data_IF_388898176554
#
_entry.id   IF_388898176554
#
_cell.length_a   1.000
_cell.length_b   1.000
_cell.length_c   1.000
_cell.angle_alpha   90.00
_cell.angle_beta   90.00
_cell.angle_gamma   90.00
#
_symmetry.space_group_name_H-M   'P 1'
#
loop_
_entity.id
_entity.type
_entity.pdbx_description
1 polymer ?
#
# COMPACT_ATOMS: atom_id res chain seq x y z
N UNK A 1 40.10 34.24 -9.87
CA UNK A 1 39.63 33.11 -9.83
C UNK A 1 38.12 32.57 -8.35
N UNK A 2 37.97 33.34 -8.12
CA UNK A 2 36.34 33.54 -7.26
C UNK A 2 35.39 33.20 -7.71
N UNK A 3 35.57 33.72 -8.39
CA UNK A 3 33.73 34.54 -9.31
C UNK A 3 33.33 32.88 -10.25
N UNK A 4 34.45 32.08 -10.88
CA UNK A 4 34.23 30.91 -11.32
C UNK A 4 33.72 29.30 -10.77
N UNK A 5 33.98 29.60 -9.41
CA UNK A 5 33.99 28.46 -8.38
C UNK A 5 32.21 28.28 -7.82
N UNK A 6 31.72 29.85 -7.59
CA UNK A 6 30.31 29.78 -7.56
C UNK A 6 29.54 29.26 -8.68
N UNK A 7 30.14 29.63 -10.43
CA UNK A 7 29.81 28.94 -11.08
C UNK A 7 29.73 27.62 -11.09
N UNK A 8 30.41 26.82 -10.72
CA UNK A 8 30.39 25.34 -11.30
C UNK A 8 29.81 24.84 -9.94
N UNK A 9 29.17 25.66 -8.64
CA UNK A 9 28.44 24.70 -7.33
C UNK A 9 27.02 24.99 -7.79
N UNK A 10 26.98 26.22 -8.62
CA UNK A 10 25.56 26.61 -9.01
C UNK A 10 24.73 25.51 -9.93
N UNK A 11 25.94 24.77 -10.45
CA UNK A 11 25.30 23.62 -11.86
C UNK A 11 25.00 22.09 -11.34
N UNK A 12 26.33 21.85 -10.19
CA UNK A 12 25.87 20.94 -9.23
C UNK A 12 24.83 20.94 -8.57
N UNK A 13 24.10 21.47 -8.48
CA UNK A 13 22.14 21.75 -7.65
C UNK A 13 21.14 21.29 -8.65
N UNK A 14 21.79 21.04 -9.90
CA UNK A 14 20.53 20.79 -11.08
C UNK A 14 20.83 19.67 -11.77
N UNK A 15 21.23 18.49 -10.92
CA UNK A 15 21.16 16.77 -10.50
C UNK A 15 20.41 16.90 -9.43
N UNK A 16 18.93 17.39 -9.90
CA UNK A 16 17.72 17.20 -8.86
C UNK A 16 17.62 15.42 -9.05
N UNK A 17 17.32 14.71 -7.67
CA UNK A 17 17.12 13.21 -7.68
C UNK A 17 15.91 13.03 -8.64
N UNK A 18 16.54 12.07 -9.22
CA UNK A 18 15.70 11.15 -9.71
C UNK A 18 15.01 10.50 -8.37
N UNK A 19 13.89 11.09 -8.21
CA UNK A 19 12.81 10.27 -6.95
C UNK A 19 12.49 9.10 -8.29
N UNK A 20 13.55 7.88 -8.19
CA UNK A 20 13.01 6.52 -8.18
C UNK A 20 12.20 5.93 -7.08
N UNK A 21 10.89 7.00 -6.70
CA UNK A 21 10.05 6.13 -6.66
C UNK A 21 10.06 4.91 -6.88
N UNK A 22 10.33 3.65 -6.56
CA UNK A 22 10.44 2.23 -6.27
C UNK A 22 8.58 2.13 -5.74
N UNK A 23 8.05 2.13 -7.54
CA UNK A 23 6.71 1.48 -6.67
C UNK A 23 6.45 0.46 -6.42
N UNK A 24 5.98 -0.11 -5.28
CA UNK A 24 5.06 -0.92 -4.86
C UNK A 24 4.61 -1.76 -6.55
N UNK A 25 5.03 -2.91 -6.68
CA UNK A 25 4.15 -3.10 -7.84
C UNK A 25 3.24 -4.40 -8.12
N UNK A 26 2.07 -4.78 -7.57
CA UNK A 26 1.00 -3.60 -8.24
C UNK A 26 0.85 -2.30 -6.84
N UNK A 27 0.14 -1.35 -7.56
CA UNK A 27 -0.37 -0.61 -6.30
C UNK A 27 -1.54 0.59 -6.84
N UNK A 28 -2.34 0.89 -6.24
CA UNK A 28 -3.19 2.28 -5.72
C UNK A 28 -2.91 3.08 -5.00
N UNK A 29 -2.88 4.09 -5.21
CA UNK A 29 -2.85 5.51 -3.78
C UNK A 29 -2.60 6.62 -4.48
N UNK A 30 -2.91 7.81 -3.51
CA UNK A 30 -3.48 9.11 -3.59
C UNK A 30 -3.21 10.33 -2.41
N UNK A 31 -3.95 11.21 -2.45
CA UNK A 31 -4.08 11.98 -1.76
C UNK A 31 -5.63 11.98 -1.50
N UNK A 32 -6.36 11.36 -0.32
CA UNK A 32 -7.85 12.12 0.12
C UNK A 32 -7.75 13.36 1.04
N UNK A 33 -8.19 14.52 0.61
CA UNK A 33 -8.43 15.52 1.25
C UNK A 33 -7.04 15.82 1.95
N UNK A 34 -6.13 15.72 0.86
CA UNK A 34 -4.70 16.42 1.44
C UNK A 34 -4.05 14.93 2.07
N UNK A 35 -4.59 14.29 2.91
CA UNK A 35 -4.10 13.04 3.53
C UNK A 35 -3.77 11.67 2.48
N UNK A 36 -2.41 10.76 2.57
CA UNK A 36 -2.03 10.05 2.24
C UNK A 36 -3.20 8.43 2.53
N UNK A 37 -3.52 7.96 1.19
CA UNK A 37 -4.79 6.99 0.64
C UNK A 37 -3.95 5.80 -0.12
N UNK A 38 -3.47 4.74 0.72
CA UNK A 38 -3.15 3.53 0.07
C UNK A 38 -4.15 2.77 -0.37
N UNK A 39 -3.84 1.63 -1.49
CA UNK A 39 -5.03 0.87 -1.20
C UNK A 39 -4.76 -0.77 -0.93
N UNK A 40 -5.50 -1.24 0.00
CA UNK A 40 -4.49 -2.64 0.47
C UNK A 40 -5.09 -3.50 -0.46
N UNK A 41 -6.00 -3.53 -1.52
CA UNK A 41 -6.21 -4.27 -2.82
C UNK A 41 -6.91 -3.57 -3.74
N UNK A 42 -6.89 -3.94 -4.97
CA UNK A 42 -6.96 -3.38 -5.98
C UNK A 42 -7.32 -4.21 -6.80
N UNK A 43 -8.09 -3.98 -8.01
CA UNK A 43 -8.49 -4.81 -9.11
C UNK A 43 -9.14 -3.78 -10.18
N UNK A 44 -8.80 -4.38 -11.82
CA UNK A 44 -9.48 -3.67 -12.79
C UNK A 44 -10.11 -4.45 -13.58
N UNK A 45 -11.56 -4.75 -13.98
CA UNK A 45 -12.01 -5.31 -14.40
C UNK A 45 -13.37 -4.42 -15.61
N UNK A 46 -13.88 -5.91 -16.48
CA UNK A 46 -14.78 -4.94 -17.40
C UNK A 46 -16.21 -5.65 -16.88
N UNK A 47 -16.98 -4.92 -16.59
CA UNK A 47 -18.77 -5.66 -16.07
C UNK A 47 -19.17 -5.89 -17.51
N UNK A 48 -20.55 -6.52 -16.60
CA UNK A 48 -21.15 -6.70 -18.28
C UNK A 48 -21.28 -6.26 -19.04
N UNK A 49 -21.81 -5.12 -18.86
CA UNK A 49 -22.34 -3.91 -19.95
C UNK A 49 -21.25 -3.07 -20.72
N UNK A 50 -19.79 -4.02 -20.53
CA UNK A 50 -18.86 -3.31 -21.29
C UNK A 50 -17.89 -2.43 -20.71
N UNK A 51 -18.59 -1.75 -19.41
CA UNK A 51 -17.64 -0.57 -18.79
C UNK A 51 -16.46 -1.18 -18.10
N UNK A 52 -14.93 -0.53 -18.37
CA UNK A 52 -14.06 -1.34 -17.54
C UNK A 52 -13.68 -0.15 -16.09
N UNK A 53 -13.81 -0.76 -15.04
CA UNK A 53 -13.87 -0.54 -14.25
C UNK A 53 -12.43 -0.74 -13.26
N UNK A 54 -11.80 0.45 -12.57
CA UNK A 54 -10.47 -0.05 -11.54
C UNK A 54 -11.11 0.01 -9.96
N UNK A 55 -10.63 -0.64 -9.48
CA UNK A 55 -11.09 -0.71 -7.99
C UNK A 55 -9.96 -0.27 -6.90
N UNK A 56 -9.93 0.48 -6.05
CA UNK A 56 -8.68 -0.14 -4.64
C UNK A 56 -9.78 0.37 -3.43
N UNK A 57 -9.33 -0.46 -3.00
CA UNK A 57 -9.97 -0.80 -1.47
C UNK A 57 -8.79 -0.93 -0.75
N UNK A 58 -9.04 -0.15 0.71
CA UNK A 58 -8.42 0.00 1.97
C UNK A 58 -9.24 -0.69 3.20
N UNK A 59 -9.21 -0.58 4.40
CA UNK A 59 -9.90 -1.46 5.09
C UNK A 59 -11.02 -0.49 6.03
N UNK A 60 -11.31 0.85 5.29
CA UNK A 60 -12.03 1.49 5.40
C UNK A 60 -12.82 2.29 4.24
N UNK A 61 -12.64 2.18 3.06
CA UNK A 61 -13.02 2.90 2.46
C UNK A 61 -12.98 2.27 0.57
N UNK A 62 -13.71 2.00 -0.13
CA UNK A 62 -13.35 1.91 -1.50
C UNK A 62 -13.66 3.22 -2.78
N UNK A 63 -12.16 2.83 -3.63
CA UNK A 63 -12.21 4.29 -4.89
C UNK A 63 -12.92 3.08 -5.80
N UNK A 64 -13.72 3.34 -6.76
CA UNK A 64 -13.70 3.02 -8.37
C UNK A 64 -13.80 3.82 -9.21
N UNK A 65 -13.52 3.81 -10.12
CA UNK A 65 -12.46 4.60 -11.35
C UNK A 65 -13.16 3.44 -12.93
N UNK A 66 -14.44 4.14 -12.82
CA UNK A 66 -15.65 3.62 -13.93
C UNK A 66 -14.79 4.18 -15.09
N UNK A 67 -13.93 3.92 -16.34
CA UNK A 67 -14.06 4.56 -17.88
C UNK A 67 -14.69 4.06 -18.83
N UNK A 68 -14.75 4.33 -19.53
CA UNK A 68 -15.51 3.88 -21.24
C UNK A 68 -14.69 2.71 -22.11
N UNK A 69 -13.00 2.44 -21.66
CA UNK A 69 -12.33 1.88 -21.62
C UNK A 69 -11.18 1.71 -21.06
N UNK A 70 -10.51 0.56 -21.24
CA UNK A 70 -8.94 0.23 -20.68
C UNK A 70 -7.78 0.80 -22.03
N UNK A 71 -8.41 1.36 -22.66
CA UNK A 71 -7.32 2.17 -24.10
C UNK A 71 -6.55 3.29 -23.15
N UNK A 72 -5.14 3.62 -23.38
CA UNK A 72 -4.37 4.81 -23.49
C UNK A 72 -5.05 6.01 -23.53
N UNK A 73 -5.11 6.90 -22.36
CA UNK A 73 -5.92 7.90 -22.72
C UNK A 73 -6.15 8.47 -21.65
N UNK A 74 -6.86 10.28 -22.05
CA UNK A 74 -7.48 11.12 -20.76
C UNK A 74 -9.07 11.10 -21.06
N UNK A 75 -9.88 10.55 -19.90
CA UNK A 75 -10.82 10.50 -19.75
C UNK A 75 -11.90 11.31 -18.36
N UNK A 76 -12.22 12.06 -19.01
CA UNK A 76 -13.04 13.39 -18.51
C UNK A 76 -14.21 12.72 -17.47
N UNK A 77 -14.15 13.17 -15.89
CA UNK A 77 -15.29 13.32 -14.96
C UNK A 77 -16.29 14.13 -14.96
N UNK A 78 -17.54 13.78 -14.16
CA UNK A 78 -18.15 15.13 -14.33
C UNK A 78 -19.79 15.00 -14.45
N UNK A 79 -20.32 15.99 -14.89
CA UNK A 79 -21.80 15.48 -14.50
C UNK A 79 -22.31 15.16 -15.95
N UNK A 80 -22.84 14.19 -16.26
CA UNK A 80 -23.40 13.34 -17.65
C UNK A 80 -22.42 12.95 -18.09
N UNK A 81 -21.67 12.52 -17.54
CA UNK A 81 -20.26 11.96 -18.07
C UNK A 81 -20.47 10.18 -17.89
N UNK A 82 -20.22 9.53 -18.88
CA UNK A 82 -20.07 8.03 -18.43
C UNK A 82 -18.55 7.51 -18.26
N UNK A 83 -17.57 8.36 -17.68
CA UNK A 83 -16.96 8.35 -16.59
C UNK A 83 -17.01 8.49 -15.18
N UNK A 84 -16.66 7.71 -14.61
CA UNK A 84 -17.46 7.85 -13.17
C UNK A 84 -16.13 7.36 -12.10
N UNK A 85 -16.21 8.37 -11.00
CA UNK A 85 -15.81 8.09 -9.89
C UNK A 85 -16.27 7.91 -8.70
N UNK A 86 -16.25 7.18 -8.23
CA UNK A 86 -16.65 6.65 -6.56
C UNK A 86 -15.98 6.96 -6.21
N UNK A 87 -16.05 7.06 -4.24
CA UNK A 87 -15.95 6.01 -3.17
C UNK A 87 -16.85 6.35 -2.20
N UNK A 88 -16.48 5.18 -1.57
CA UNK A 88 -17.64 4.52 -0.71
C UNK A 88 -16.78 4.62 0.56
N UNK A 89 -17.34 4.87 1.98
CA UNK A 89 -16.92 4.79 3.24
C UNK A 89 -17.08 3.56 4.11
N UNK A 90 -16.88 3.60 5.12
CA UNK A 90 -17.21 2.31 6.18
C UNK A 90 -19.14 2.28 6.73
N UNK A 91 -19.70 3.59 6.31
CA UNK A 91 -20.71 3.90 6.89
C UNK A 91 -21.77 3.90 5.26
N UNK A 92 -21.11 2.97 4.68
CA UNK A 92 -21.56 2.99 2.82
C UNK A 92 -22.08 4.42 2.43
N UNK A 93 -21.81 5.60 3.00
CA UNK A 93 -21.55 7.00 2.20
C UNK A 93 -21.01 6.44 1.51
N UNK A 94 -21.89 7.07 0.00
CA UNK A 94 -21.07 7.15 -1.60
C UNK A 94 -21.10 9.31 -1.61
N UNK A 95 -19.42 8.76 -2.28
CA UNK A 95 -19.50 10.13 -2.88
C UNK A 95 -19.20 9.73 -4.32
N UNK A 96 -19.61 10.38 -5.37
CA UNK A 96 -19.83 10.64 -7.05
C UNK A 96 -19.66 11.43 -7.55
N UNK A 97 -18.53 11.57 -8.72
CA UNK A 97 -18.19 12.86 -9.94
C UNK A 97 -19.34 13.26 -9.92
N UNK A 98 -20.62 12.38 -10.07
CA UNK A 98 -22.00 12.44 -11.36
C UNK A 98 -22.76 13.04 -9.95
N UNK A 99 -22.71 13.17 -8.74
CA UNK A 99 -23.66 13.99 -8.06
C UNK A 99 -23.04 15.63 -7.80
N UNK A 100 -23.71 16.31 -8.22
CA UNK A 100 -23.89 17.78 -8.23
C UNK A 100 -23.65 18.29 -6.33
N UNK A 101 -23.30 19.50 -6.47
CA UNK A 101 -23.33 19.89 -5.30
C UNK A 101 -24.71 20.65 -4.85
N UNK A 102 -25.06 20.50 -3.47
CA UNK A 102 -25.97 21.84 -3.42
C UNK A 102 -26.03 23.22 -3.81
N UNK A 103 -27.17 23.87 -4.30
CA UNK A 103 -26.93 25.44 -4.66
C UNK A 103 -26.52 26.07 -3.83
N UNK A 104 -26.68 26.14 -2.35
CA UNK A 104 -25.59 27.21 -1.76
C UNK A 104 -24.54 26.55 -1.12
N UNK A 105 -24.04 25.66 -1.70
CA UNK A 105 -22.44 25.52 -1.56
C UNK A 105 -21.70 25.52 -3.04
N UNK A 106 -21.18 26.64 -2.68
CA UNK A 106 -20.04 27.21 -4.26
C UNK A 106 -18.69 26.61 -4.08
N UNK A 107 -18.50 25.62 -3.89
CA UNK A 107 -17.18 24.61 -4.11
C UNK A 107 -17.32 24.30 -5.40
N UNK A 108 -15.70 23.46 -5.90
CA UNK A 108 -15.95 23.28 -7.06
C UNK A 108 -16.65 22.42 -7.48
N UNK A 109 -17.07 22.61 -9.09
CA UNK A 109 -17.59 21.15 -9.66
C UNK A 109 -17.54 19.81 -9.58
N UNK A 110 -18.68 19.07 -10.27
CA UNK A 110 -18.00 18.09 -9.72
C UNK A 110 -16.60 17.76 -10.73
N UNK A 111 -15.97 16.98 -10.90
CA UNK A 111 -15.19 17.04 -12.01
C UNK A 111 -13.67 16.46 -11.55
N UNK A 112 -12.77 15.66 -12.88
CA UNK A 112 -11.49 14.91 -12.30
C UNK A 112 -11.18 13.94 -13.76
N UNK A 113 -10.27 13.73 -13.46
CA UNK A 113 -9.70 12.86 -14.55
C UNK A 113 -8.91 11.91 -14.32
N UNK A 114 -9.54 10.42 -15.24
CA UNK A 114 -8.74 9.41 -15.54
C UNK A 114 -8.00 9.19 -16.44
N UNK A 115 -6.78 9.02 -16.21
CA UNK A 115 -5.56 9.08 -17.74
C UNK A 115 -5.16 7.62 -17.31
N UNK A 116 -5.88 6.91 -18.46
CA UNK A 116 -4.68 5.55 -18.75
C UNK A 116 -3.68 5.67 -19.24
N UNK A 117 -2.53 5.66 -18.47
CA UNK A 117 -1.28 5.45 -18.92
C UNK A 117 -0.50 4.50 -19.87
N UNK A 118 -0.90 3.70 -19.45
CA UNK A 118 -0.40 2.05 -20.11
C UNK A 118 -1.63 0.97 -19.68
N UNK A 119 -1.52 0.35 -20.79
CA UNK A 119 -2.05 -1.31 -20.91
C UNK A 119 -1.53 -2.66 -21.73
N UNK A 120 -0.90 -2.76 -20.98
CA UNK A 120 0.14 -4.24 -21.26
C UNK A 120 -0.68 -5.08 -21.67
N UNK A 121 -0.62 -5.54 -22.58
CA UNK A 121 -1.38 -6.80 -23.47
C UNK A 121 -0.47 -7.87 -22.96
N UNK A 122 0.91 -8.00 -22.31
CA UNK A 122 1.62 -9.29 -22.26
C UNK A 122 0.69 -9.99 -20.90
N UNK A 123 1.11 -8.88 -19.95
CA UNK A 123 0.76 -8.87 -18.48
C UNK A 123 -0.60 -8.92 -18.07
N UNK A 124 -1.79 -8.16 -19.39
CA UNK A 124 -2.93 -8.15 -18.94
C UNK A 124 -2.96 -6.98 -18.06
N UNK A 125 -2.49 -5.93 -17.82
CA UNK A 125 -2.59 -5.00 -16.72
C UNK A 125 -2.65 -3.55 -16.95
N UNK A 126 -3.34 -2.84 -16.11
CA UNK A 126 -3.02 -1.25 -16.64
C UNK A 126 -2.35 0.02 -15.52
N UNK A 127 -2.16 0.49 -16.03
CA UNK A 127 -1.08 2.01 -15.03
C UNK A 127 -1.81 3.22 -15.33
N UNK A 128 -1.71 4.34 -14.71
CA UNK A 128 -1.97 5.16 -14.68
C UNK A 128 -2.39 6.33 -14.04
N UNK A 129 -3.26 7.96 -13.73
CA UNK A 129 -3.35 8.33 -12.80
C UNK A 129 -4.95 8.71 -12.49
N UNK A 130 -5.01 9.67 -11.65
CA UNK A 130 -6.23 9.72 -11.17
C UNK A 130 -6.44 11.12 -10.14
N UNK A 131 -7.44 12.24 -10.42
CA UNK A 131 -7.74 13.07 -9.55
C UNK A 131 -9.13 13.33 -9.73
N UNK A 132 -9.94 13.63 -8.52
CA UNK A 132 -11.34 13.91 -8.84
C UNK A 132 -12.06 14.41 -7.44
N UNK A 133 -13.31 15.28 -7.79
CA UNK A 133 -14.00 16.05 -6.89
C UNK A 133 -15.24 15.51 -6.58
N UNK A 134 -15.51 14.39 -5.73
CA UNK A 134 -17.07 14.45 -5.88
C UNK A 134 -18.19 14.79 -4.86
N UNK A 135 -19.00 14.39 -4.87
CA UNK A 135 -20.04 14.85 -3.97
C UNK A 135 -20.87 13.64 -3.10
N UNK A 136 -21.23 13.81 -1.74
CA UNK A 136 -22.19 12.80 -1.60
C UNK A 136 -24.10 13.02 -2.22
N UNK A 137 -24.11 12.37 -2.64
CA UNK A 137 -26.02 11.74 -3.20
C UNK A 137 -26.85 13.62 -2.41
N UNK A 138 -27.00 13.70 -1.27
CA UNK A 138 -27.42 15.54 -0.86
C UNK A 138 -26.77 16.59 -1.92
N UNK A 139 -25.14 15.97 -2.12
CA UNK A 139 -24.52 17.59 -2.70
C UNK A 139 -23.64 18.35 -1.33
N UNK A 140 -23.92 18.19 0.11
CA UNK A 140 -23.94 18.99 0.94
C UNK A 140 -22.33 18.46 1.38
N UNK A 141 -21.89 17.40 1.40
CA UNK A 141 -20.84 16.81 1.42
C UNK A 141 -19.71 16.52 0.18
N UNK A 142 -17.98 16.57 0.37
CA UNK A 142 -17.67 16.63 -0.64
C UNK A 142 -16.24 15.87 -0.14
N UNK A 143 -15.37 15.64 -1.36
CA UNK A 143 -14.23 14.71 -0.72
C UNK A 143 -13.50 14.92 -1.87
N UNK A 144 -12.05 15.19 -1.94
CA UNK A 144 -11.03 15.76 -2.85
C UNK A 144 -10.18 14.40 -2.64
N UNK A 145 -10.17 13.88 -4.10
CA UNK A 145 -8.86 12.83 -4.38
C UNK A 145 -7.76 13.42 -5.86
N UNK A 146 -7.08 13.76 -4.83
CA UNK A 146 -5.24 14.16 -5.70
C UNK A 146 -4.57 13.19 -5.89
N UNK A 147 -3.47 13.42 -6.56
CA UNK A 147 -2.33 12.54 -7.07
C UNK A 147 -2.21 11.27 -6.90
N UNK A 148 -3.55 11.00 -7.58
CA UNK A 148 -3.85 9.22 -7.57
C UNK A 148 -2.89 8.77 -8.51
N UNK A 149 -2.78 7.77 -8.67
CA UNK A 149 -1.51 6.79 -9.42
C UNK A 149 -2.41 5.21 -9.32
N UNK A 150 -2.62 4.27 -10.40
CA UNK A 150 -2.63 3.17 -9.85
C UNK A 150 -1.81 2.81 -10.95
N UNK A 151 -0.92 1.66 -10.68
CA UNK A 151 0.25 1.13 -11.12
C UNK A 151 0.37 -0.36 -11.23
N UNK A 152 0.28 -1.08 -12.44
CA UNK A 152 0.21 -1.86 -12.88
C UNK A 152 -0.50 -3.14 -12.40
N UNK A 153 -1.92 -2.58 -12.50
CA UNK A 153 -2.92 -3.34 -11.65
C UNK A 153 -3.60 -4.68 -12.73
N UNK A 154 -3.29 -5.99 -12.30
CA UNK A 154 -3.93 -6.98 -13.43
C UNK A 154 -5.15 -6.43 -13.82
N UNK A 155 -5.61 -7.18 -14.59
CA UNK A 155 -7.02 -7.04 -15.14
C UNK A 155 -7.10 -8.95 -15.48
N UNK A 156 -7.89 -9.41 -14.74
CA UNK A 156 -8.36 -10.40 -14.71
C UNK A 156 -8.88 -11.10 -15.95
N UNK A 157 -7.85 -11.98 -17.56
CA UNK A 157 -8.40 -12.12 -18.67
C UNK A 157 -10.16 -12.61 -18.42
N UNK A 158 -10.65 -12.54 -17.77
CA UNK A 158 -12.39 -12.64 -17.39
C UNK A 158 -13.20 -11.26 -17.92
N UNK A 159 -12.37 -10.06 -18.10
CA UNK A 159 -12.98 -8.80 -18.49
C UNK A 159 -13.52 -8.65 -19.67
N UNK A 160 -14.75 -8.84 -20.11
CA UNK A 160 -15.20 -9.04 -21.40
C UNK A 160 -16.31 -9.91 -21.70
N UNK A 161 -17.25 -9.94 -22.81
CA UNK A 161 -17.96 -10.55 -23.59
C UNK A 161 -17.60 -12.10 -23.37
N UNK A 162 -17.51 -12.64 -22.60
CA UNK A 162 -16.94 -13.93 -22.68
C UNK A 162 -16.22 -14.80 -21.27
N UNK A 163 -17.34 -14.08 -20.05
CA UNK A 163 -17.20 -14.59 -18.54
C UNK A 163 -16.19 -15.97 -18.83
N UNK A 164 -15.70 -16.20 -17.87
CA UNK A 164 -15.68 -17.19 -17.39
C UNK A 164 -16.32 -17.68 -16.52
N UNK A 165 -16.54 -19.42 -16.46
CA UNK A 165 -17.83 -20.05 -16.07
C UNK A 165 -17.00 -20.53 -14.50
N UNK A 166 -18.47 -20.08 -13.63
CA UNK A 166 -18.22 -20.77 -12.05
C UNK A 166 -16.86 -21.92 -12.15
N UNK A 167 -17.56 -22.72 -12.99
CA UNK A 167 -16.69 -24.41 -13.34
C UNK A 167 -14.85 -23.95 -13.40
N UNK A 168 -14.60 -23.04 -14.51
CA UNK A 168 -13.48 -22.48 -14.91
C UNK A 168 -12.54 -21.63 -13.88
N UNK A 169 -13.60 -20.64 -13.02
CA UNK A 169 -12.95 -20.45 -11.88
C UNK A 169 -12.78 -20.60 -10.65
N UNK A 170 -13.15 -21.54 -10.43
CA UNK A 170 -12.82 -22.78 -9.24
C UNK A 170 -12.05 -23.19 -9.65
N UNK A 171 -11.60 -23.63 -11.03
CA UNK A 171 -10.46 -24.39 -11.14
C UNK A 171 -9.12 -23.64 -11.04
N UNK A 172 -9.08 -22.36 -11.49
CA UNK A 172 -8.20 -21.20 -11.57
C UNK A 172 -7.84 -21.03 -10.16
N UNK A 173 -9.01 -20.73 -9.29
CA UNK A 173 -8.64 -20.68 -7.79
C UNK A 173 -7.27 -21.96 -7.37
N UNK A 174 -8.10 -22.51 -7.47
CA UNK A 174 -7.80 -24.11 -7.05
C UNK A 174 -5.90 -24.34 -7.07
N UNK A 175 -6.16 -23.97 -8.99
CA UNK A 175 -4.20 -23.63 -9.58
C UNK A 175 -3.81 -22.80 -8.15
N UNK A 176 -4.42 -21.71 -8.43
CA UNK A 176 -3.38 -20.33 -7.89
C UNK A 176 -3.20 -20.86 -6.37
N UNK A 177 -4.27 -21.89 -5.66
CA UNK A 177 -3.96 -21.62 -3.81
C UNK A 177 -2.93 -22.73 -3.78
N UNK A 178 -2.88 -23.53 -4.66
CA UNK A 178 -1.84 -24.76 -4.95
C UNK A 178 -0.33 -24.24 -4.61
N UNK A 179 0.24 -23.06 -5.33
CA UNK A 179 0.93 -22.13 -6.18
C UNK A 179 1.42 -21.69 -4.48
N UNK A 180 0.31 -20.43 -3.96
CA UNK A 180 0.35 -19.94 -2.41
C UNK A 180 0.79 -20.40 -1.31
N UNK A 181 0.30 -22.03 -1.29
CA UNK A 181 0.14 -22.93 -0.20
C UNK A 181 1.88 -23.14 -0.06
N UNK A 182 2.30 -23.26 -1.03
CA UNK A 182 3.96 -23.49 -1.42
C UNK A 182 4.76 -22.96 -1.51
N UNK A 183 4.78 -21.87 -1.91
CA UNK A 183 5.88 -20.05 -1.34
C UNK A 183 6.18 -20.47 -0.26
N UNK A 184 7.30 -19.63 -0.19
CA UNK A 184 7.78 -19.50 1.62
C UNK A 184 7.54 -18.29 1.48
N UNK A 185 6.99 -17.50 2.76
CA UNK A 185 6.65 -16.09 3.07
C UNK A 185 7.71 -15.59 3.04
N UNK A 186 9.17 -15.81 3.03
CA UNK A 186 10.51 -15.32 2.57
C UNK A 186 11.01 -15.63 1.57
N UNK A 187 10.06 -15.71 0.39
CA UNK A 187 10.43 -16.00 -0.84
C UNK A 187 10.50 -14.65 -1.65
N UNK A 188 11.19 -14.54 -2.49
CA UNK A 188 11.10 -12.65 -3.04
C UNK A 188 9.54 -12.38 -4.23
N UNK A 189 9.20 -13.40 -4.37
CA UNK A 189 7.58 -14.07 -5.27
C UNK A 189 6.45 -13.83 -4.28
N UNK A 190 6.90 -14.00 -2.90
CA UNK A 190 5.84 -14.63 -2.05
C UNK A 190 4.40 -13.41 -2.25
N UNK A 191 4.57 -12.33 -2.40
CA UNK A 191 3.53 -11.30 -2.46
C UNK A 191 2.98 -11.56 -3.77
N UNK A 192 3.72 -11.39 -4.84
CA UNK A 192 3.09 -11.70 -6.63
C UNK A 192 2.00 -12.89 -6.58
N UNK A 193 3.07 -13.95 -6.12
CA UNK A 193 1.95 -15.56 -5.64
C UNK A 193 0.53 -15.04 -4.89
N UNK A 194 0.71 -14.55 -3.84
CA UNK A 194 -0.77 -14.22 -2.84
C UNK A 194 -1.35 -13.30 -3.60
N UNK A 195 -1.31 -12.39 -3.84
CA UNK A 195 -1.78 -11.56 -5.11
C UNK A 195 -2.52 -12.04 -6.32
N UNK A 196 -2.06 -13.31 -6.73
CA UNK A 196 -2.49 -13.83 -7.52
C UNK A 196 -3.44 -15.06 -7.36
N UNK A 197 -3.39 -15.73 -5.90
CA UNK A 197 -4.23 -16.07 -5.45
C UNK A 197 -5.63 -15.49 -5.21
N UNK A 198 -5.41 -14.15 -4.30
CA UNK A 198 -6.33 -13.33 -3.58
C UNK A 198 -7.82 -12.56 -4.96
N UNK A 199 -6.32 -12.77 -6.54
CA UNK A 199 -7.66 -12.44 -7.66
C UNK A 199 -7.86 -13.35 -7.51
N UNK A 200 -7.15 -14.55 -7.85
CA UNK A 200 -8.18 -15.51 -8.20
C UNK A 200 -9.45 -15.62 -8.01
N UNK A 201 -9.81 -16.08 -6.21
CA UNK A 201 -10.63 -15.81 -5.07
C UNK A 201 -11.61 -14.50 -5.69
N UNK A 202 -11.06 -13.37 -6.02
CA UNK A 202 -12.33 -12.24 -6.28
C UNK A 202 -12.70 -12.94 -7.58
N UNK A 203 -12.09 -13.75 -8.80
CA UNK A 203 -12.65 -13.91 -9.75
C UNK A 203 -14.10 -14.83 -9.89
N UNK A 204 -13.38 -15.65 -8.58
CA UNK A 204 -14.09 -17.18 -8.28
C UNK A 204 -15.42 -15.96 -7.52
N UNK A 205 -15.71 -15.50 -6.31
CA UNK A 205 -16.28 -14.16 -6.04
C UNK A 205 -17.55 -13.69 -7.13
N UNK A 206 -17.05 -13.39 -8.33
CA UNK A 206 -17.72 -12.60 -9.17
C UNK A 206 -18.11 -13.56 -10.21
N UNK A 207 -17.91 -14.65 -10.54
CA UNK A 207 -18.27 -15.74 -11.65
C UNK A 207 -19.63 -16.65 -10.52
N UNK A 208 -19.11 -17.19 -9.73
CA UNK A 208 -19.85 -18.04 -8.65
C UNK A 208 -20.42 -16.94 -7.73
N UNK A 209 -20.72 -15.86 -7.34
CA UNK A 209 -21.45 -15.39 -6.24
C UNK A 209 -20.79 -15.85 -4.43
N UNK A 210 -20.55 -15.05 -3.69
CA UNK A 210 -20.64 -15.11 -2.41
C UNK A 210 -21.74 -14.77 -1.24
N UNK A 211 -22.84 -15.12 -1.62
CA UNK A 211 -23.90 -15.22 -0.48
C UNK A 211 -23.49 -15.23 0.83
N UNK A 212 -22.14 -16.48 1.17
CA UNK A 212 -22.01 -17.07 2.47
C UNK A 212 -20.77 -15.71 2.31
N UNK A 213 -20.28 -15.10 2.14
CA UNK A 213 -19.21 -14.00 2.68
C UNK A 213 -18.20 -14.98 3.05
N UNK A 214 -17.83 -16.50 2.36
CA UNK A 214 -16.44 -17.18 2.75
C UNK A 214 -15.26 -16.77 1.74
N UNK A 215 -15.24 -16.37 0.66
CA UNK A 215 -14.66 -15.75 -0.02
C UNK A 215 -14.13 -14.65 0.01
N UNK A 216 -14.56 -13.96 0.73
CA UNK A 216 -14.58 -12.95 1.15
C UNK A 216 -13.59 -12.70 2.39
N UNK A 217 -14.17 -13.72 3.31
CA UNK A 217 -13.27 -13.74 4.67
C UNK A 217 -11.59 -14.10 4.34
N UNK A 218 -11.62 -15.20 3.03
CA UNK A 218 -10.63 -15.74 2.74
C UNK A 218 -9.25 -14.49 2.16
N UNK A 219 -10.44 -13.62 1.16
CA UNK A 219 -9.53 -12.59 0.99
C UNK A 219 -9.07 -11.38 1.69
N UNK A 220 -10.17 -11.03 2.68
CA UNK A 220 -9.88 -10.40 4.04
C UNK A 220 -8.60 -11.04 4.79
N UNK A 221 -8.54 -12.30 4.67
CA UNK A 221 -7.24 -12.95 5.66
C UNK A 221 -6.08 -12.98 5.08
N UNK A 222 -5.74 -12.84 3.98
CA UNK A 222 -4.89 -12.51 3.04
C UNK A 222 -4.03 -11.25 2.84
N UNK A 223 -2.80 -11.67 4.02
CA UNK A 223 -1.80 -10.54 4.36
C UNK A 223 -0.71 -10.60 3.01
N UNK A 224 -0.87 -10.11 1.93
CA UNK A 224 0.14 -10.41 0.73
C UNK A 224 1.15 -9.26 0.83
N UNK A 225 1.53 -8.65 1.35
CA UNK A 225 2.36 -7.08 1.19
C UNK A 225 2.57 -6.80 2.18
N UNK A 226 3.97 -6.10 2.39
CA UNK A 226 4.59 -5.28 3.42
C UNK A 226 3.54 -3.72 3.45
N UNK A 227 2.80 -3.53 4.64
CA UNK A 227 1.45 -2.45 4.67
C UNK A 227 2.25 -1.15 4.76
N UNK A 228 3.45 -1.32 6.24
CA UNK A 228 3.83 0.15 6.94
C UNK A 228 5.45 0.01 5.76
N UNK A 229 5.74 -0.76 4.96
CA UNK A 229 7.13 -1.09 3.71
C UNK A 229 8.43 -0.78 4.90
N UNK A 230 8.55 -1.27 6.00
CA UNK A 230 9.06 -1.82 7.02
C UNK A 230 10.37 -3.06 6.58
N UNK A 231 9.87 -3.61 5.63
CA UNK A 231 11.34 -4.38 4.96
C UNK A 231 11.00 -6.04 5.73
N UNK A 232 9.47 -5.91 6.81
CA UNK A 232 8.72 -6.96 6.80
C UNK A 232 7.52 -7.43 6.43
N UNK A 233 7.16 -8.31 5.60
CA UNK A 233 6.48 -8.88 5.39
C UNK A 233 4.69 -8.78 6.53
N UNK A 234 4.10 -8.09 6.24
CA UNK A 234 2.75 -8.11 7.34
C UNK A 234 2.48 -9.28 7.69
N UNK A 235 2.60 -10.41 6.97
CA UNK A 235 2.10 -11.80 7.45
C UNK A 235 2.88 -12.77 8.30
N UNK A 236 4.48 -12.00 8.01
CA UNK A 236 5.90 -12.54 9.31
C UNK A 236 5.40 -11.70 10.23
N UNK A 237 4.46 -10.87 10.72
CA UNK A 237 4.75 -10.04 11.90
C UNK A 237 3.29 -10.31 12.79
N UNK A 238 2.91 -11.87 12.76
CA UNK A 238 2.08 -12.29 13.47
C UNK A 238 2.82 -13.47 14.75
N UNK A 239 3.74 -12.26 15.52
CA UNK A 239 4.50 -12.65 16.34
C UNK A 239 3.86 -14.24 17.25
N UNK A 240 2.66 -14.34 17.73
CA UNK A 240 1.95 -14.78 18.26
C UNK A 240 1.52 -16.70 17.86
N UNK A 241 1.22 -16.03 16.00
CA UNK A 241 0.98 -17.13 15.20
C UNK A 241 -0.55 -18.00 15.51
N UNK A 242 -1.52 -16.93 15.87
CA UNK A 242 -2.95 -16.67 16.19
C UNK A 242 -3.58 -16.42 14.56
N UNK A 243 -2.57 -16.22 14.06
CA UNK A 243 -3.40 -15.53 12.72
C UNK A 243 -4.27 -14.07 12.41
N UNK A 244 -3.71 -13.17 13.86
CA UNK A 244 -4.83 -12.28 13.94
C UNK A 244 -3.77 -10.60 14.25
N UNK A 245 -3.24 -10.39 12.99
CA UNK A 245 -2.04 -9.27 13.25
C UNK A 245 -2.71 -7.68 14.02
N UNK A 246 -3.71 -7.66 14.34
CA UNK A 246 -4.24 -6.56 14.28
C UNK A 246 -3.83 -6.67 16.24
N UNK A 247 -3.74 -7.30 17.03
CA UNK A 247 -3.29 -7.43 18.61
C UNK A 247 -1.97 -7.63 18.76
N UNK A 248 -0.91 -7.80 17.47
CA UNK A 248 0.60 -7.95 17.76
C UNK A 248 0.87 -6.31 17.69
N UNK A 249 1.07 -5.43 19.19
CA UNK A 249 1.60 -4.25 19.34
C UNK A 249 2.89 -4.34 20.18
N UNK A 250 4.07 -4.51 20.11
CA UNK A 250 5.13 -4.75 20.76
C UNK A 250 5.40 -3.52 21.45
N UNK A 251 5.32 -2.42 21.26
CA UNK A 251 5.54 -1.08 22.07
C UNK A 251 4.11 -0.79 22.78
N UNK A 252 3.16 -0.87 22.31
CA UNK A 252 1.63 -0.73 23.23
C UNK A 252 1.31 0.89 22.88
N UNK A 253 1.28 0.96 21.92
CA UNK A 253 1.14 2.58 21.41
C UNK A 253 -0.70 2.65 20.76
N UNK A 254 -0.57 1.40 20.13
CA UNK A 254 -2.00 0.85 19.58
C UNK A 254 -2.22 1.28 18.01
N UNK A 255 -1.25 1.05 17.08
CA UNK A 255 -0.79 0.61 16.25
C UNK A 255 -0.22 -0.89 16.69
N UNK A 256 -0.48 -1.25 15.47
CA UNK A 256 -0.53 -2.61 15.39
C UNK A 256 1.30 -3.11 14.65
N UNK A 257 1.85 -3.91 14.78
CA UNK A 257 3.25 -3.54 14.16
C UNK A 257 3.10 -3.70 12.29
N UNK A 258 2.17 -4.59 11.91
CA UNK A 258 2.16 -4.76 10.73
C UNK A 258 2.05 -3.37 10.06
N UNK A 259 1.15 -2.35 10.88
CA UNK A 259 1.67 -0.97 10.25
C UNK A 259 2.39 -0.03 10.91
N UNK A 260 2.72 -0.33 11.65
CA UNK A 260 4.48 0.65 12.45
C UNK A 260 5.41 0.42 11.66
N UNK A 261 6.12 1.52 11.72
CA UNK A 261 7.57 1.29 11.28
C UNK A 261 8.66 1.39 12.53
N UNK A 262 8.38 1.32 13.35
CA UNK A 262 9.13 1.81 14.79
C UNK A 262 8.46 0.53 15.71
N UNK A 263 8.46 -0.29 15.20
CA UNK A 263 7.49 -1.68 16.07
C UNK A 263 7.75 -1.62 17.80
N UNK A 264 9.00 -1.76 18.41
CA UNK A 264 9.28 -1.28 19.14
C UNK A 264 9.29 0.01 20.01
N UNK A 265 9.29 0.53 19.61
CA UNK A 265 9.15 3.00 19.85
C UNK A 265 10.17 3.20 20.64
N UNK A 266 11.09 2.34 20.07
CA UNK A 266 12.51 2.90 20.50
C UNK A 266 12.99 4.23 19.74
N UNK A 267 12.75 4.46 18.50
CA UNK A 267 12.97 5.86 17.73
C UNK A 267 13.98 5.16 16.38
N UNK A 268 14.23 4.23 16.46
CA UNK A 268 14.45 3.29 15.19
C UNK A 268 13.86 2.76 14.48
N UNK A 269 14.24 3.07 13.09
CA UNK A 269 12.84 2.32 11.72
C UNK A 269 13.25 0.98 11.92
N UNK A 270 12.41 0.16 12.13
CA UNK A 270 12.69 -1.26 12.05
C UNK A 270 13.64 -1.35 10.87
N UNK A 271 13.58 -0.86 9.53
CA UNK A 271 13.95 -1.18 8.38
C UNK A 271 15.40 -0.89 8.86
N UNK A 272 16.11 -0.03 9.50
CA UNK A 272 17.33 0.29 9.91
C UNK A 272 18.22 -0.18 10.99
N UNK A 273 17.37 -1.35 11.52
CA UNK A 273 17.46 -2.20 12.50
C UNK A 273 18.71 -3.49 11.91
N UNK A 274 19.01 -3.73 10.34
CA UNK A 274 20.08 -4.19 9.65
C UNK A 274 21.44 -4.13 10.15
N UNK A 275 21.49 -4.08 11.27
CA UNK A 275 23.03 -3.99 11.63
C UNK A 275 24.25 -4.96 11.50
N UNK A 276 23.50 -6.04 10.33
CA UNK A 276 24.81 -6.43 9.57
C UNK A 276 24.77 -6.26 8.50
N UNK A 277 23.76 -5.93 7.53
CA UNK A 277 23.45 -5.19 6.08
C UNK A 277 23.35 -6.51 5.25
N UNK A 278 22.77 -7.33 5.83
CA UNK A 278 22.10 -8.51 4.73
C UNK A 278 21.12 -8.19 4.23
N UNK A 279 19.90 -7.17 4.92
CA UNK A 279 18.44 -7.22 4.44
C UNK A 279 17.85 -7.95 4.92
N UNK A 280 17.72 -8.61 5.84
CA UNK A 280 17.20 -9.94 6.77
C UNK A 280 17.19 -8.87 8.32
N UNK A 281 16.17 -7.52 9.12
CA UNK A 281 16.24 -7.31 10.17
C UNK A 281 15.50 -8.48 11.21
N UNK A 282 14.96 -9.43 10.68
CA UNK A 282 14.30 -10.79 11.17
C UNK A 282 15.23 -11.47 12.21
N UNK A 283 16.81 -11.08 11.91
CA UNK A 283 17.48 -12.15 12.51
C UNK A 283 18.68 -11.22 13.19
N UNK A 284 18.90 -10.17 13.25
CA UNK A 284 19.95 -9.41 14.49
C UNK A 284 19.44 -9.20 15.96
N UNK A 285 20.24 -9.43 16.30
CA UNK A 285 19.86 -9.74 17.64
C UNK A 285 21.02 -9.57 18.45
N UNK A 286 21.36 -7.93 19.06
CA UNK A 286 22.47 -7.79 19.25
C UNK A 286 23.03 -8.22 20.67
N UNK A 287 21.85 -7.97 21.87
CA UNK A 287 22.71 -9.00 23.01
C UNK A 287 22.21 -10.42 23.30
N UNK A 288 22.00 -11.26 22.28
CA UNK A 288 21.46 -12.58 22.04
C UNK A 288 20.55 -12.60 22.79
N UNK A 289 19.14 -12.55 22.86
CA UNK A 289 18.52 -12.49 23.86
C UNK A 289 17.35 -13.58 23.15
N UNK A 290 17.37 -13.95 22.07
CA UNK A 290 16.17 -14.52 21.16
C UNK A 290 14.85 -13.57 20.88
N UNK A 291 14.97 -12.45 20.91
CA UNK A 291 14.27 -11.45 20.23
C UNK A 291 15.24 -10.48 19.48
N UNK A 292 14.70 -10.19 18.27
CA UNK A 292 15.42 -9.49 17.56
C UNK A 292 15.36 -8.12 17.62
N UNK A 293 16.27 -7.01 17.53
CA UNK A 293 16.52 -5.82 17.36
C UNK A 293 15.13 -4.74 16.99
N UNK A 294 14.45 -4.94 15.93
CA UNK A 294 13.45 -4.44 15.65
C UNK A 294 12.03 -4.69 16.77
N UNK A 295 12.01 -5.39 17.85
CA UNK A 295 11.18 -5.94 18.75
C UNK A 295 12.39 -5.79 20.30
N UNK A 296 12.89 -4.77 20.57
CA UNK A 296 13.90 -4.78 21.65
C UNK A 296 14.29 -3.55 21.55
N UNK A 297 13.80 -2.48 22.45
CA UNK A 297 13.54 -1.58 22.69
C UNK A 297 14.70 -1.17 23.79
N UNK A 298 15.81 -1.73 23.85
CA UNK A 298 17.25 -1.98 25.12
C UNK A 298 17.68 -3.49 24.01
N UNK A 299 18.54 -2.96 23.00
CA UNK A 299 19.01 -3.18 22.22
C UNK A 299 19.92 -4.23 22.44
N UNK A 300 21.19 -3.67 23.16
CA UNK A 300 21.94 -4.00 23.89
C UNK A 300 22.47 -4.98 25.27
N UNK A 301 21.14 -4.76 25.66
CA UNK A 301 20.84 -5.56 27.30
C UNK A 301 21.36 -4.76 28.28
N UNK A 302 22.39 -3.50 27.53
CA UNK A 302 22.70 -2.67 29.18
C UNK A 302 21.69 -1.97 30.04
N UNK A 303 20.89 -1.63 29.88
CA UNK A 303 19.66 -1.47 30.64
C UNK A 303 18.58 -0.17 30.47
N UNK A 304 19.87 0.54 29.58
CA UNK A 304 19.24 1.95 29.37
C UNK A 304 18.21 1.77 27.98
N UNK A 305 17.17 2.03 27.81
CA UNK A 305 16.66 2.06 26.24
C UNK A 305 17.08 2.74 25.38
N UNK A 306 16.87 2.31 23.96
CA UNK A 306 17.66 2.61 23.18
C UNK A 306 17.33 4.34 23.22
N UNK A 307 16.02 4.60 22.95
CA UNK A 307 15.53 5.81 23.44
C UNK A 307 16.14 6.82 23.64
N UNK A 308 16.71 6.38 24.85
CA UNK A 308 17.27 6.88 26.14
C UNK A 308 19.13 7.23 26.09
N UNK A 309 19.67 6.73 24.37
CA UNK A 309 20.96 6.64 24.23
C UNK A 309 21.44 7.68 23.26
N UNK A 310 20.26 8.37 22.86
CA UNK A 310 20.04 9.77 22.33
C UNK A 310 20.59 11.14 23.42
N UNK A 311 22.04 10.72 23.25
CA UNK A 311 22.86 11.31 24.30
C UNK A 311 23.00 13.41 24.04
N UNK A 312 22.62 13.41 23.20
CA UNK A 312 22.65 14.90 22.22
C UNK A 312 21.58 15.72 21.92
N UNK A 313 20.86 15.14 21.89
CA UNK A 313 19.42 15.32 21.99
C UNK A 313 18.77 15.91 20.88
N UNK A 314 18.99 15.00 19.61
CA UNK A 314 18.63 15.68 17.77
C UNK A 314 17.81 14.64 17.83
N UNK A 315 17.29 13.62 18.71
CA UNK A 315 16.24 12.72 17.90
C UNK A 315 17.22 11.55 17.47
N UNK A 316 17.81 11.53 17.01
CA UNK A 316 18.47 9.83 15.83
C UNK A 316 19.64 9.05 17.23
N UNK A 317 19.49 8.20 17.80
CA UNK A 317 19.77 7.49 18.63
C UNK A 317 21.33 6.81 17.75
N UNK A 318 21.00 6.65 16.30
CA UNK A 318 22.05 5.94 15.47
C UNK A 318 23.45 6.42 15.41
N UNK A 319 23.29 7.66 15.43
CA UNK A 319 24.57 8.53 15.68
C UNK A 319 25.23 8.94 16.95
N UNK A 320 25.00 8.53 18.24
CA UNK A 320 25.74 9.05 19.28
C UNK A 320 26.92 7.43 19.41
N UNK A 321 27.95 8.21 20.26
CA UNK A 321 28.98 7.09 20.30
C UNK A 321 29.59 7.90 21.86
N UNK A 322 29.40 7.87 22.51
CA UNK A 322 29.93 8.00 24.15
C UNK A 322 31.17 8.13 24.28
N UNK A 323 31.95 6.85 23.49
CA UNK A 323 33.43 6.01 24.35
C UNK A 323 34.40 6.55 22.78
N UNK A 324 33.71 6.63 21.72
CA UNK A 324 34.67 7.12 20.22
C UNK A 324 35.16 5.99 20.13
N UNK A 325 34.68 4.38 20.47
CA UNK A 325 35.05 3.53 19.45
C UNK A 325 34.73 2.93 18.10
N UNK A 326 33.28 3.73 17.41
CA UNK A 326 33.03 3.82 16.52
C UNK A 326 31.54 2.74 16.42
N UNK A 327 31.07 1.83 17.23
CA UNK A 327 30.10 1.54 17.41
C UNK A 327 28.90 2.74 18.33
N UNK A 328 27.43 2.52 17.70
CA UNK A 328 26.80 3.29 18.12
C UNK A 328 26.12 2.92 20.12
N UNK A 329 25.91 4.10 20.43
CA UNK A 329 25.74 3.65 22.04
C UNK A 329 24.38 2.61 22.04
N UNK A 330 23.64 2.70 21.39
CA UNK A 330 22.39 1.49 21.97
C UNK A 330 22.56 0.30 21.24
N UNK A 331 24.16 -0.28 20.41
CA UNK A 331 24.86 -1.27 20.00
C UNK A 331 25.92 -1.70 20.98
N UNK A 332 26.12 -0.66 21.80
CA UNK A 332 27.39 -1.02 23.11
C UNK A 332 26.90 -1.09 24.27
N UNK A 333 27.37 -2.41 24.99
CA UNK A 333 27.38 -3.07 26.16
C UNK A 333 28.03 -2.36 27.34
N UNK A 334 28.65 -1.09 27.25
CA UNK A 334 30.10 -0.54 27.68
C UNK A 334 30.19 1.00 28.66
#
# INVERSE_FOLDING_TARGET
MKKLFVLAIAILAMVSCGDEVEFNSPAMQGKKDGTTWKAVSYRAYIDENGKSIITGHNNYETINLQVSSFSVGTYLLGESNSNIATLIGSNLEEYSTNNLPDQDIELYPPDGIIEITEFNQVNNSISGKFWFNAYSASGTQTVNFSQGIFYNIPIPFSSGPGLMSCDEAVAATEDAQLVYETTSTTDAEYSTVCNTYKNALMDQQVACGDDTGILQGIIDGLYCDDDDNDGILSINEDLDQDGNLINDDTDGDGIANYLDDDDDGDSILTMNEDVDGDGDVTNDDTDMNDVPNYLDNDDDGDGILTINEDVDGDGDPTNDDTDGDGVPDYLDNN
#
